data_IF_807149628892
#
_entry.id   IF_807149628892
#
_cell.length_a   1.000
_cell.length_b   1.000
_cell.length_c   1.000
_cell.angle_alpha   90.00
_cell.angle_beta   90.00
_cell.angle_gamma   90.00
#
_symmetry.space_group_name_H-M   'P 1'
#
loop_
_entity.id
_entity.type
_entity.pdbx_description
1 polymer ?
#
# COMPACT_ATOMS: atom_id res chain seq x y z
N UNK A 1 -18.65 -44.82 -11.81
CA UNK A 1 -18.81 -43.24 -12.04
C UNK A 1 -18.24 -42.88 -10.61
N UNK A 2 -17.84 -41.94 -10.40
CA UNK A 2 -16.56 -41.48 -8.90
C UNK A 2 -16.94 -40.68 -8.26
N UNK A 3 -17.37 -40.95 -7.07
CA UNK A 3 -17.72 -39.86 -5.85
C UNK A 3 -17.11 -38.98 -5.53
N UNK A 4 -17.12 -37.51 -6.07
CA UNK A 4 -16.15 -36.29 -5.61
C UNK A 4 -16.75 -35.92 -4.31
N UNK A 5 -16.29 -36.57 -3.29
CA UNK A 5 -15.99 -36.08 -1.91
C UNK A 5 -15.41 -35.15 -1.97
N UNK A 6 -15.49 -34.05 -1.94
CA UNK A 6 -15.31 -32.52 -1.59
C UNK A 6 -15.04 -32.21 -0.05
N UNK A 7 -13.73 -32.83 -0.04
CA UNK A 7 -13.08 -32.80 1.70
C UNK A 7 -13.09 -30.99 1.55
N UNK A 8 -13.52 -29.80 2.19
CA UNK A 8 -14.16 -28.63 2.77
C UNK A 8 -12.25 -28.16 3.51
N UNK A 9 -11.68 -28.16 2.79
CA UNK A 9 -10.33 -27.43 3.00
C UNK A 9 -10.01 -26.29 3.72
N UNK A 10 -10.38 -25.86 5.37
CA UNK A 10 -10.69 -25.16 6.10
C UNK A 10 -9.02 -23.91 5.37
N UNK A 11 -9.64 -23.26 4.36
CA UNK A 11 -8.84 -22.08 3.89
C UNK A 11 -8.93 -21.21 4.93
N UNK A 12 -8.04 -20.78 5.70
CA UNK A 12 -8.13 -19.19 6.18
C UNK A 12 -7.18 -18.28 5.14
N UNK A 13 -8.37 -17.11 5.05
CA UNK A 13 -7.94 -16.23 4.52
C UNK A 13 -6.58 -15.39 4.97
N UNK A 14 -6.01 -14.89 3.96
CA UNK A 14 -5.12 -14.63 3.82
C UNK A 14 -5.03 -12.95 3.22
N UNK A 15 -6.30 -12.90 3.46
CA UNK A 15 -6.40 -11.26 3.50
C UNK A 15 -6.19 -11.05 1.68
N UNK A 16 -6.16 -11.70 0.54
CA UNK A 16 -6.20 -11.39 -0.30
C UNK A 16 -7.01 -11.05 -1.09
N UNK A 17 -8.45 -12.01 -0.68
CA UNK A 17 -9.85 -11.58 -0.64
C UNK A 17 -9.96 -10.10 -0.67
N UNK A 18 -9.78 -9.73 0.54
CA UNK A 18 -10.00 -7.82 0.56
C UNK A 18 -9.28 -7.06 -0.70
N UNK A 19 -8.27 -7.07 -1.43
CA UNK A 19 -8.33 -6.70 -2.42
C UNK A 19 -9.45 -6.60 -3.43
N UNK A 20 -9.89 -5.11 -4.22
CA UNK A 20 -11.03 -5.18 -5.20
C UNK A 20 -10.73 -6.00 -6.08
N UNK A 21 -11.34 -6.32 -6.91
CA UNK A 21 -11.04 -7.03 -7.90
C UNK A 21 -10.52 -5.78 -9.09
N UNK A 22 -11.33 -4.22 -9.23
CA UNK A 22 -10.47 -3.72 -9.53
C UNK A 22 -8.99 -3.47 -9.59
N UNK A 23 -8.61 -3.19 -8.32
CA UNK A 23 -7.04 -3.38 -7.62
C UNK A 23 -6.29 -4.72 -8.51
N UNK A 24 -7.13 -5.42 -8.53
CA UNK A 24 -6.31 -6.88 -8.56
C UNK A 24 -6.29 -6.91 -10.10
N UNK A 25 -7.31 -6.44 -10.94
CA UNK A 25 -6.94 -6.73 -12.45
C UNK A 25 -6.28 -5.30 -13.08
N UNK A 26 -6.25 -4.53 -12.06
CA UNK A 26 -5.68 -3.14 -12.31
C UNK A 26 -3.90 -3.71 -12.43
N UNK A 27 -3.57 -3.84 -10.83
CA UNK A 27 -2.02 -4.18 -11.19
C UNK A 27 -1.55 -5.74 -11.96
N UNK A 28 -2.10 -6.82 -12.70
CA UNK A 28 -1.96 -7.15 -13.98
C UNK A 28 -1.90 -6.70 -14.68
N UNK A 29 -2.56 -5.41 -15.45
CA UNK A 29 -2.38 -4.76 -16.34
C UNK A 29 -1.18 -3.95 -16.32
N UNK A 30 -0.70 -3.23 -15.10
CA UNK A 30 -0.12 -1.80 -15.16
C UNK A 30 1.13 -2.16 -14.10
N UNK A 31 1.10 -2.80 -14.10
CA UNK A 31 2.15 -3.16 -12.96
C UNK A 31 2.37 -2.36 -11.27
N UNK A 32 3.70 -2.23 -11.41
CA UNK A 32 3.14 -1.10 -10.20
C UNK A 32 3.67 0.00 -10.40
N UNK A 33 3.65 0.64 -12.27
CA UNK A 33 3.79 2.12 -12.55
C UNK A 33 2.09 2.68 -12.27
N UNK A 34 2.26 4.00 -12.44
CA UNK A 34 0.66 4.59 -12.49
C UNK A 34 0.46 5.09 -13.92
N UNK A 35 -1.08 4.79 -14.74
CA UNK A 35 -1.09 5.22 -15.50
C UNK A 35 -0.34 6.64 -16.30
N UNK A 36 0.12 7.04 -17.17
CA UNK A 36 0.52 8.34 -17.48
C UNK A 36 1.98 8.66 -17.01
N UNK A 37 2.84 7.69 -16.52
CA UNK A 37 4.10 7.76 -16.09
C UNK A 37 5.04 8.36 -17.34
N UNK A 38 5.31 9.85 -17.67
CA UNK A 38 6.20 10.22 -18.66
C UNK A 38 7.16 9.55 -18.60
N UNK A 39 7.83 8.63 -19.71
CA UNK A 39 9.66 8.63 -19.56
C UNK A 39 10.22 9.78 -19.46
N UNK A 40 10.81 10.00 -17.97
CA UNK A 40 11.83 11.18 -18.48
C UNK A 40 12.52 11.40 -19.54
N UNK A 41 12.53 12.54 -20.03
CA UNK A 41 12.81 12.59 -21.52
C UNK A 41 13.67 13.24 -21.24
N UNK A 42 15.03 12.26 -21.27
CA UNK A 42 16.40 12.66 -21.27
C UNK A 42 17.30 13.69 -21.85
N UNK A 43 16.55 14.45 -22.75
CA UNK A 43 16.68 15.45 -23.63
C UNK A 43 16.71 16.88 -23.05
N UNK A 44 17.96 17.33 -21.93
CA UNK A 44 17.73 19.14 -21.85
C UNK A 44 19.09 19.20 -20.90
N UNK A 45 20.28 18.89 -21.71
CA UNK A 45 21.33 19.45 -21.82
C UNK A 45 21.31 21.02 -21.70
N UNK A 46 20.67 21.81 -20.76
CA UNK A 46 21.06 23.12 -21.19
C UNK A 46 20.20 23.55 -19.63
N UNK A 47 21.07 24.92 -19.04
CA UNK A 47 22.42 25.28 -18.72
C UNK A 47 22.45 26.68 -17.31
N UNK A 48 23.25 26.69 -17.02
CA UNK A 48 23.31 27.79 -15.43
C UNK A 48 22.30 28.73 -15.62
N UNK A 49 21.03 28.29 -15.02
CA UNK A 49 20.05 29.55 -15.04
C UNK A 49 19.45 28.66 -13.57
N UNK A 50 18.59 29.83 -12.55
CA UNK A 50 17.91 29.26 -11.00
C UNK A 50 16.61 29.43 -11.31
N UNK A 51 16.43 27.96 -12.40
CA UNK A 51 15.09 27.49 -12.49
C UNK A 51 14.19 27.34 -11.73
N UNK A 52 13.56 28.13 -10.68
CA UNK A 52 12.29 27.17 -10.07
C UNK A 52 12.09 26.01 -9.99
N UNK A 53 12.42 25.07 -9.62
CA UNK A 53 12.11 23.36 -9.24
C UNK A 53 10.16 23.26 -9.11
N UNK A 54 9.97 23.93 -10.61
CA UNK A 54 8.37 23.27 -10.73
C UNK A 54 7.92 21.86 -11.76
N UNK A 55 9.42 20.92 -11.64
CA UNK A 55 9.14 19.96 -12.51
C UNK A 55 8.49 18.40 -11.68
N UNK A 56 8.72 18.59 -10.38
CA UNK A 56 8.25 17.40 -9.62
C UNK A 56 6.96 17.04 -9.67
N UNK A 57 6.23 17.70 -10.14
CA UNK A 57 4.41 17.29 -10.25
C UNK A 57 3.60 17.88 -11.34
N UNK A 58 4.35 18.08 -12.58
CA UNK A 58 3.62 18.43 -13.47
C UNK A 58 4.08 17.17 -14.98
N UNK A 59 3.54 17.36 -15.61
CA UNK A 59 3.80 16.22 -16.91
C UNK A 59 3.60 17.23 -18.00
N UNK A 60 4.99 17.05 -19.03
CA UNK A 60 4.91 17.81 -20.23
C UNK A 60 4.77 16.68 -21.26
N UNK A 61 3.86 17.68 -22.57
CA UNK A 61 3.43 16.26 -23.56
C UNK A 61 4.74 16.50 -24.53
N UNK A 62 4.21 15.54 -25.60
CA UNK A 62 5.16 15.93 -27.16
C UNK A 62 5.42 16.99 -27.83
N UNK A 63 4.59 18.00 -27.64
CA UNK A 63 4.67 19.29 -27.99
C UNK A 63 5.43 20.41 -27.55
N UNK A 64 5.78 20.33 -26.03
CA UNK A 64 6.38 20.96 -25.13
C UNK A 64 5.30 21.95 -23.96
N UNK A 65 3.86 21.36 -24.38
CA UNK A 65 2.92 22.03 -23.63
C UNK A 65 2.73 21.49 -22.36
N UNK A 66 2.24 22.32 -21.29
CA UNK A 66 1.93 21.87 -19.79
C UNK A 66 0.37 20.90 -19.74
N UNK A 67 0.84 19.76 -19.59
CA UNK A 67 -0.09 18.86 -19.18
C UNK A 67 -1.12 19.13 -17.94
N UNK A 68 -2.23 19.62 -17.94
CA UNK A 68 -3.25 19.93 -16.93
C UNK A 68 -3.82 18.76 -16.59
N UNK A 69 -3.74 17.66 -17.13
CA UNK A 69 -4.42 16.02 -16.33
C UNK A 69 -3.97 15.89 -15.27
N UNK A 70 -4.45 15.44 -14.08
CA UNK A 70 -4.03 15.35 -13.41
C UNK A 70 -3.57 13.38 -13.30
N UNK A 71 -2.60 13.74 -13.34
CA UNK A 71 -1.52 12.15 -12.91
C UNK A 71 -2.16 10.73 -11.41
N UNK A 72 -2.43 10.30 -12.05
CA UNK A 72 -2.93 8.99 -11.24
C UNK A 72 -1.98 8.59 -10.30
N UNK A 73 -2.54 8.68 -9.15
CA UNK A 73 -1.52 8.40 -7.96
C UNK A 73 -1.26 6.85 -8.25
N UNK A 74 -0.03 6.51 -7.57
CA UNK A 74 0.74 5.00 -7.16
C UNK A 74 -0.55 4.12 -6.39
N UNK A 75 -1.13 3.01 -6.97
CA UNK A 75 -1.64 2.56 -5.69
C UNK A 75 -1.22 1.27 -5.41
N UNK A 76 -1.42 1.12 -3.92
CA UNK A 76 -0.82 0.22 -3.08
C UNK A 76 -1.98 -0.55 -2.43
N UNK A 77 -1.44 -2.46 -2.80
CA UNK A 77 -1.98 -3.06 -2.48
C UNK A 77 -1.82 -3.32 -0.85
N UNK A 78 -3.23 -3.52 -0.14
CA UNK A 78 -3.03 -3.75 0.87
C UNK A 78 -2.50 -5.30 1.42
N UNK A 79 -1.50 -5.38 1.58
CA UNK A 79 -1.05 -6.70 2.22
C UNK A 79 -1.34 -7.37 3.64
N UNK A 80 -1.89 -8.50 3.64
CA UNK A 80 -2.10 -8.95 4.76
C UNK A 80 -0.85 -9.24 5.63
N UNK A 81 -1.01 -9.12 7.41
CA UNK A 81 0.35 -9.29 7.52
C UNK A 81 0.65 -10.74 7.60
N UNK A 82 1.81 -10.96 6.95
CA UNK A 82 2.50 -12.26 6.93
C UNK A 82 2.15 -12.81 8.96
N UNK A 83 2.11 -14.66 8.50
CA UNK A 83 2.12 -14.87 10.19
C UNK A 83 3.19 -14.42 11.06
N UNK A 84 4.57 -14.29 10.94
CA UNK A 84 5.45 -13.78 11.68
C UNK A 84 4.81 -12.29 12.17
N UNK A 85 4.33 -10.90 11.26
CA UNK A 85 3.96 -10.40 11.93
C UNK A 85 2.56 -9.97 12.84
N UNK A 86 1.60 -11.41 12.64
CA UNK A 86 0.82 -11.39 13.56
C UNK A 86 1.10 -11.95 14.95
N UNK A 87 2.07 -12.63 15.13
CA UNK A 87 2.36 -13.16 16.51
C UNK A 87 3.23 -11.37 17.07
N UNK A 88 3.92 -10.71 16.12
CA UNK A 88 4.18 -9.64 17.04
C UNK A 88 3.19 -9.01 17.62
N UNK A 89 2.09 -8.62 16.67
CA UNK A 89 1.10 -8.11 17.07
C UNK A 89 0.21 -8.99 18.70
N UNK A 90 0.25 -9.95 18.71
CA UNK A 90 -0.26 -10.82 19.87
C UNK A 90 0.92 -10.38 21.19
N UNK A 91 1.96 -10.41 20.78
CA UNK A 91 2.73 -9.92 21.89
C UNK A 91 2.45 -8.46 22.34
N UNK A 92 2.50 -7.10 21.61
CA UNK A 92 2.34 -5.68 21.97
C UNK A 92 0.81 -5.62 22.82
N UNK A 93 -0.31 -6.65 21.96
CA UNK A 93 -1.61 -6.93 22.78
C UNK A 93 -1.75 -7.68 24.13
N UNK A 94 -0.50 -8.26 24.72
CA UNK A 94 -0.05 -8.81 25.67
C UNK A 94 0.36 -7.72 26.72
N UNK A 95 1.09 -7.19 26.33
CA UNK A 95 1.89 -5.91 27.09
C UNK A 95 1.04 -4.95 27.07
N UNK A 96 0.54 -4.51 26.41
CA UNK A 96 -0.75 -3.34 26.65
C UNK A 96 -1.53 -4.07 27.53
N UNK A 97 -2.24 -4.88 27.38
CA UNK A 97 -3.48 -5.68 29.01
C UNK A 97 -2.64 -5.62 30.05
N UNK A 98 -1.49 -6.11 29.95
CA UNK A 98 -0.50 -5.91 31.48
C UNK A 98 -0.42 -4.66 32.20
N UNK A 99 -0.13 -4.17 31.13
CA UNK A 99 0.46 -2.30 31.45
C UNK A 99 -1.17 -1.87 31.88
N UNK A 100 -1.81 -1.62 31.18
CA UNK A 100 -3.79 -1.32 31.78
C UNK A 100 -3.59 -1.62 32.66
N UNK A 101 -4.03 -2.95 33.15
CA UNK A 101 -4.35 -3.51 34.15
C UNK A 101 -3.44 -3.34 35.73
N UNK A 102 -1.87 -3.46 35.46
CA UNK A 102 -1.08 -2.42 36.18
C UNK A 102 -1.13 -1.17 36.73
N UNK A 103 -1.75 -0.24 35.79
CA UNK A 103 -1.90 0.91 35.83
C UNK A 103 -3.51 1.21 37.34
N UNK A 104 -4.37 0.21 36.23
CA UNK A 104 -5.65 0.44 37.19
C UNK A 104 -5.70 -0.26 38.52
N UNK A 105 -4.74 -1.25 38.42
CA UNK A 105 -4.44 -2.15 40.47
C UNK A 105 -3.60 -0.58 41.22
N UNK A 106 -2.69 0.02 40.67
CA UNK A 106 -1.92 0.91 41.15
C UNK A 106 -2.86 2.11 41.77
N UNK A 107 -3.78 2.15 40.85
CA UNK A 107 -4.55 3.25 41.13
C UNK A 107 -5.63 2.80 42.47
N UNK A 108 -6.19 1.97 42.32
CA UNK A 108 -7.09 1.31 43.65
C UNK A 108 -6.55 0.83 44.65
N UNK A 109 -5.25 0.97 44.72
CA UNK A 109 -4.04 0.38 46.17
C UNK A 109 -3.55 1.91 46.42
N UNK A 110 -3.62 3.13 45.90
CA UNK A 110 -4.00 4.54 46.49
C UNK A 110 -5.01 5.15 46.69
N UNK A 111 -5.91 4.50 46.30
CA UNK A 111 -7.37 5.65 46.98
C UNK A 111 -7.81 5.31 47.87
#
# INVERSE_FOLDING_TARGET
MANHTSTLERSYSDGSELIPAEVAARSLREDSLPPNTPAPQENAEQLDSPTPNTTGGYTVDQEGLINNYATTPEMYEANYPSPHKQHKYFIQGAIAIFFVSLLVSVAFVIS
#
